data_IF_401752552269
#
_entry.id   IF_401752552269
#
_cell.length_a   1.000
_cell.length_b   1.000
_cell.length_c   1.000
_cell.angle_alpha   90.00
_cell.angle_beta   90.00
_cell.angle_gamma   90.00
#
_symmetry.space_group_name_H-M   'P 1'
#
loop_
_entity.id
_entity.type
_entity.pdbx_description
1 polymer ?
#
# COMPACT_ATOMS: atom_id res chain seq x y z
N UNK A 1 2.65 0.36 -13.35
CA UNK A 1 2.23 -1.16 -12.60
C UNK A 1 1.68 -1.08 -12.03
N UNK A 2 1.48 -0.06 -11.00
CA UNK A 2 1.04 -0.03 -9.61
C UNK A 2 -0.84 -0.21 -9.78
N UNK A 3 -1.27 1.11 -10.46
CA UNK A 3 -2.43 1.12 -10.55
C UNK A 3 -3.23 0.35 -11.12
N UNK A 4 -2.13 -0.77 -12.31
CA UNK A 4 -3.05 -2.33 -12.56
C UNK A 4 -2.83 -2.98 -11.39
N UNK A 5 -2.27 -2.72 -10.04
CA UNK A 5 -2.25 -3.97 -8.93
C UNK A 5 -3.72 -3.11 -8.09
N UNK A 6 -3.55 -1.96 -7.72
CA UNK A 6 -4.69 -1.69 -6.97
C UNK A 6 -6.33 -1.75 -7.52
N UNK A 7 -6.42 -1.84 -9.02
CA UNK A 7 -7.76 -1.82 -9.88
C UNK A 7 -8.06 -3.34 -9.65
N UNK A 8 -6.76 -4.39 -9.95
CA UNK A 8 -6.60 -5.29 -9.95
C UNK A 8 -7.27 -5.71 -8.51
N UNK A 9 -6.43 -5.72 -7.41
CA UNK A 9 -6.74 -6.27 -5.84
C UNK A 9 -8.64 -5.67 -5.78
N UNK A 10 -9.00 -4.75 -5.95
CA UNK A 10 -10.05 -3.87 -6.21
C UNK A 10 -11.54 -4.77 -6.74
N UNK A 11 -10.91 -5.53 -8.08
CA UNK A 11 -11.69 -6.14 -8.88
C UNK A 11 -11.70 -7.73 -8.33
N UNK A 12 -10.69 -8.10 -7.62
CA UNK A 12 -10.59 -9.31 -7.10
C UNK A 12 -11.32 -9.93 -5.55
N UNK A 13 -11.23 -8.71 -4.90
CA UNK A 13 -12.22 -8.27 -3.94
C UNK A 13 -13.80 -8.22 -3.98
N UNK A 14 -14.10 -7.70 -5.15
CA UNK A 14 -15.71 -7.26 -5.60
C UNK A 14 -15.91 -8.48 -6.22
N UNK A 15 -15.22 -9.50 -6.73
CA UNK A 15 -15.89 -9.82 -8.13
C UNK A 15 -15.20 -11.56 -7.72
N UNK A 16 -14.33 -11.87 -7.14
CA UNK A 16 -13.88 -13.29 -6.77
C UNK A 16 -13.12 -13.84 -7.99
N UNK A 17 -13.01 -13.14 -9.31
CA UNK A 17 -12.47 -13.66 -10.60
C UNK A 17 -11.37 -14.41 -10.04
N UNK A 18 -10.93 -15.42 -10.79
CA UNK A 18 -9.42 -15.89 -10.55
C UNK A 18 -9.01 -15.39 -11.90
N UNK A 19 -8.85 -14.28 -12.34
CA UNK A 19 -7.87 -13.94 -13.45
C UNK A 19 -7.64 -12.79 -13.07
N UNK A 20 -8.21 -12.04 -11.80
CA UNK A 20 -7.65 -10.76 -11.20
C UNK A 20 -6.01 -11.13 -10.70
N UNK A 21 -6.43 -12.52 -9.17
CA UNK A 21 -5.26 -13.40 -9.07
C UNK A 21 -4.38 -13.62 -9.99
N UNK A 22 -4.31 -13.84 -11.08
CA UNK A 22 -3.44 -14.69 -11.87
C UNK A 22 -2.43 -13.10 -12.45
N UNK A 23 -3.56 -12.01 -12.77
CA UNK A 23 -3.10 -10.63 -13.19
C UNK A 23 -1.74 -10.31 -12.12
N UNK A 24 -2.44 -10.44 -10.59
CA UNK A 24 -2.19 -9.86 -9.86
C UNK A 24 -0.32 -10.77 -9.48
N UNK A 25 -0.70 -12.13 -9.89
CA UNK A 25 0.69 -13.23 -9.53
C UNK A 25 1.45 -12.61 -10.68
N UNK A 26 1.00 -12.40 -12.07
CA UNK A 26 1.94 -12.16 -12.85
C UNK A 26 2.52 -10.80 -12.76
N UNK A 27 2.12 -9.98 -12.60
CA UNK A 27 2.52 -8.27 -12.16
C UNK A 27 3.91 -8.34 -11.18
N UNK A 28 3.27 -9.42 -10.04
CA UNK A 28 4.73 -9.52 -9.22
C UNK A 28 5.89 -9.80 -10.00
N UNK A 29 5.97 -11.19 -10.51
CA UNK A 29 6.89 -11.27 -11.31
C UNK A 29 7.16 -10.47 -11.96
N UNK A 30 7.06 -9.77 -12.82
CA UNK A 30 7.18 -8.89 -13.58
C UNK A 30 7.80 -7.76 -12.79
N UNK A 31 7.68 -7.14 -11.72
CA UNK A 31 8.28 -6.39 -10.92
C UNK A 31 9.56 -6.80 -10.49
N UNK A 32 9.43 -7.89 -9.80
CA UNK A 32 10.79 -8.88 -9.31
C UNK A 32 11.43 -8.88 -10.39
N UNK A 33 11.32 -9.27 -12.00
CA UNK A 33 12.30 -9.29 -12.46
C UNK A 33 12.74 -8.30 -13.09
N UNK A 34 11.69 -7.34 -13.70
CA UNK A 34 12.57 -5.92 -14.24
C UNK A 34 13.11 -5.00 -13.00
N UNK A 35 12.39 -4.57 -11.65
CA UNK A 35 13.24 -3.92 -10.67
C UNK A 35 12.45 -4.16 -9.34
N UNK A 36 13.61 -4.96 -9.14
CA UNK A 36 13.92 -6.08 -7.55
C UNK A 36 13.78 -4.89 -6.30
N UNK A 37 14.57 -3.69 -6.92
CA UNK A 37 14.19 -2.90 -5.65
C UNK A 37 12.85 -2.05 -5.15
N UNK A 38 11.90 -2.31 -6.25
CA UNK A 38 10.40 -1.88 -6.28
C UNK A 38 9.67 -3.39 -5.80
N UNK A 39 9.53 -4.36 -5.81
CA UNK A 39 9.09 -5.28 -5.72
C UNK A 39 8.66 -5.05 -3.84
N UNK A 40 9.16 -4.91 -3.13
CA UNK A 40 8.68 -4.85 -1.83
C UNK A 40 7.19 -4.17 -2.28
N UNK A 41 7.14 -2.93 -3.07
CA UNK A 41 5.97 -1.93 -2.91
C UNK A 41 4.78 -2.31 -3.37
N UNK A 42 5.08 -4.13 -3.87
CA UNK A 42 3.91 -4.34 -4.19
C UNK A 42 3.01 -5.06 -3.09
N UNK A 43 3.67 -5.14 -1.99
CA UNK A 43 3.29 -6.16 -0.41
C UNK A 43 2.82 -4.85 0.25
N UNK A 44 3.43 -3.93 0.32
CA UNK A 44 3.14 -2.37 0.75
C UNK A 44 1.52 -1.88 0.42
N UNK A 45 1.08 -2.43 -0.80
CA UNK A 45 -0.45 -1.50 -1.56
C UNK A 45 -0.83 -2.43 -0.97
N UNK A 46 -0.64 -3.69 -0.76
CA UNK A 46 -1.75 -4.79 -0.61
C UNK A 46 -1.71 -4.89 1.37
N UNK A 47 -0.91 -4.64 2.11
CA UNK A 47 -1.45 -4.85 3.04
C UNK A 47 -2.48 -3.64 3.77
N UNK A 48 -3.20 -2.65 3.43
CA UNK A 48 -4.00 -1.82 3.88
C UNK A 48 -5.56 -2.25 3.81
N UNK A 49 -5.34 -3.29 2.91
CA UNK A 49 -6.57 -4.42 2.72
C UNK A 49 -6.58 -5.78 3.72
N UNK A 50 -5.70 -5.83 4.00
CA UNK A 50 -5.41 -7.27 4.95
C UNK A 50 -5.79 -6.74 6.65
N UNK A 51 -4.82 -5.35 6.47
CA UNK A 51 -5.12 -4.53 7.81
C UNK A 51 -6.61 -4.32 8.01
N UNK A 52 -6.93 -3.94 6.89
CA UNK A 52 -8.59 -3.61 6.90
C UNK A 52 -9.58 -4.24 7.41
N UNK A 53 -9.46 -6.07 6.39
CA UNK A 53 -9.91 -7.15 6.81
C UNK A 53 -9.59 -7.73 8.74
N UNK A 54 -8.73 -7.74 8.98
CA UNK A 54 -7.82 -7.88 10.28
C UNK A 54 -8.57 -6.85 10.94
N UNK A 55 -9.18 -5.43 11.24
CA UNK A 55 -9.57 -4.83 11.81
C UNK A 55 -10.81 -5.32 12.16
N UNK A 56 -11.61 -5.76 10.69
CA UNK A 56 -12.70 -5.95 10.47
C UNK A 56 -13.69 -7.23 11.36
N UNK A 57 -12.44 -8.29 11.37
CA UNK A 57 -12.95 -9.41 12.35
C UNK A 57 -12.52 -9.03 13.77
N UNK A 58 -11.73 -8.34 14.29
CA UNK A 58 -11.42 -8.24 15.54
C UNK A 58 -12.70 -7.51 15.96
N UNK A 59 -13.69 -6.65 15.28
CA UNK A 59 -14.39 -5.60 15.68
C UNK A 59 -15.61 -6.17 15.81
N UNK A 60 -16.02 -7.68 14.90
CA UNK A 60 -16.84 -8.40 15.01
C UNK A 60 -16.98 -9.31 15.71
N UNK A 61 -15.75 -9.32 16.83
CA UNK A 61 -15.18 -10.11 18.16
C UNK A 61 -15.36 -9.04 19.19
N UNK A 62 -15.41 -7.85 19.27
CA UNK A 62 -15.36 -6.89 20.54
C UNK A 62 -16.84 -7.07 20.33
N UNK A 63 -17.68 -6.63 21.33
CA UNK A 63 -18.97 -6.20 21.77
C UNK A 63 -18.95 -4.99 22.37
N UNK A 64 -17.94 -4.41 22.80
CA UNK A 64 -17.82 -2.37 22.92
C UNK A 64 -16.34 -2.15 22.32
N UNK A 65 -16.63 -1.79 20.92
CA UNK A 65 -15.06 -1.37 20.06
C UNK A 65 -15.35 -0.01 21.00
N UNK A 66 -14.23 0.65 20.88
CA UNK A 66 -14.25 2.15 21.31
C UNK A 66 -14.51 2.45 20.69
N UNK A 67 -15.48 3.93 20.34
CA UNK A 67 -15.95 4.75 19.32
C UNK A 67 -14.09 5.72 19.19
N UNK A 68 -14.59 5.61 17.41
CA UNK A 68 -13.18 6.22 17.12
C UNK A 68 -13.74 8.00 16.89
N UNK A 69 -14.24 8.47 17.64
CA UNK A 69 -14.48 9.28 18.18
C UNK A 69 -15.53 10.37 17.43
N UNK A 70 -14.55 11.29 16.17
CA UNK A 70 -15.07 12.23 15.06
C UNK A 70 -15.36 11.54 13.87
N UNK A 71 -14.44 10.49 13.95
CA UNK A 71 -14.08 9.61 12.47
C UNK A 71 -14.70 8.32 12.59
N UNK A 72 -15.54 8.21 13.45
CA UNK A 72 -16.90 7.22 13.54
C UNK A 72 -17.11 7.14 12.14
N UNK A 73 -17.80 8.61 11.76
CA UNK A 73 -18.93 8.59 10.83
C UNK A 73 -18.75 8.45 9.82
N UNK A 74 -17.12 8.98 9.32
CA UNK A 74 -16.52 8.86 8.14
C UNK A 74 -15.45 7.88 7.81
N UNK A 75 -15.08 6.90 8.75
CA UNK A 75 -14.62 5.45 8.19
C UNK A 75 -15.43 4.65 8.17
N UNK A 76 -15.05 3.55 6.66
CA UNK A 76 -16.11 2.80 6.41
C UNK A 76 -15.22 1.46 6.68
N UNK A 77 -15.54 0.47 7.53
CA UNK A 77 -14.50 -0.76 7.70
C UNK A 77 -15.75 -1.87 7.45
N UNK A 78 -15.67 -2.84 6.05
CA UNK A 78 -16.04 -3.66 5.32
C UNK A 78 -15.44 -4.88 5.13
N UNK A 79 -16.04 -5.81 6.08
CA UNK A 79 -15.77 -7.30 5.39
C UNK A 79 -15.46 -7.53 3.50
N UNK A 80 -14.73 -8.09 4.12
CA UNK A 80 -14.43 -8.20 1.80
C UNK A 80 -14.97 -10.33 2.07
N UNK A 81 -15.62 -10.39 1.33
CA UNK A 81 -15.52 -11.50 0.62
C UNK A 81 -14.92 -12.55 0.10
N UNK A 82 -13.99 -12.10 -0.81
CA UNK A 82 -12.90 -13.16 -1.35
C UNK A 82 -11.85 -12.64 -0.71
N UNK A 83 -11.63 -12.14 0.55
CA UNK A 83 -10.03 -11.98 0.99
C UNK A 83 -9.37 -12.85 1.12
N UNK A 84 -9.88 -14.07 1.23
CA UNK A 84 -9.05 -15.03 1.17
C UNK A 84 -8.22 -15.52 0.17
N UNK A 85 -9.13 -15.04 -1.23
CA UNK A 85 -7.81 -15.10 -2.45
C UNK A 85 -6.76 -13.75 -2.61
N UNK A 86 -7.46 -13.09 -2.19
CA UNK A 86 -5.98 -11.26 -1.96
C UNK A 86 -5.23 -12.36 -0.84
N UNK A 87 -5.44 -13.03 0.00
CA UNK A 87 -4.40 -13.67 1.09
C UNK A 87 -3.44 -14.59 0.23
N UNK A 88 -4.43 -15.50 -0.48
CA UNK A 88 -3.36 -16.44 -0.97
C UNK A 88 -2.34 -16.09 -1.99
N UNK A 89 -3.05 -15.31 -2.97
CA UNK A 89 -2.16 -14.59 -3.70
C UNK A 89 -0.77 -13.64 -2.70
N UNK A 90 -1.10 -12.76 -2.05
CA UNK A 90 0.00 -12.31 -1.13
C UNK A 90 1.12 -13.33 -0.45
N UNK A 91 0.71 -14.74 -0.01
CA UNK A 91 1.78 -15.67 0.07
C UNK A 91 2.40 -16.53 -0.51
N UNK A 92 1.64 -16.40 -2.12
CA UNK A 92 2.30 -17.26 -3.39
C UNK A 92 3.69 -16.04 -3.50
N UNK A 93 3.02 -14.97 -3.66
CA UNK A 93 3.76 -13.77 -4.11
C UNK A 93 5.04 -13.42 -2.98
N UNK A 94 4.75 -13.65 -1.91
CA UNK A 94 6.46 -13.84 -1.18
C UNK A 94 7.46 -14.91 -1.74
N UNK A 95 7.07 -15.86 -2.42
CA UNK A 95 7.70 -16.49 -2.71
C UNK A 95 8.49 -16.61 -4.72
N UNK A 96 7.77 -15.43 -5.11
CA UNK A 96 8.01 -15.49 -6.56
C UNK A 96 9.45 -14.38 -6.52
N UNK A 97 9.76 -14.30 -5.64
CA UNK A 97 11.15 -13.50 -5.50
C UNK A 97 12.36 -14.15 -5.84
N UNK A 98 12.18 -16.18 -5.12
CA UNK A 98 13.04 -17.31 -5.47
C UNK A 98 13.03 -17.90 -7.15
N UNK A 99 12.28 -17.19 -8.41
CA UNK A 99 11.90 -17.00 -9.18
C UNK A 99 12.62 -16.02 -10.55
N UNK A 100 13.36 -15.46 -9.55
CA UNK A 100 14.22 -14.56 -10.74
C UNK A 100 15.27 -15.17 -10.89
N UNK A 101 16.27 -14.99 -11.73
CA UNK A 101 17.48 -15.00 -12.37
C UNK A 101 18.12 -14.68 -11.23
N UNK A 102 18.46 -13.88 -10.93
CA UNK A 102 19.58 -13.62 -9.76
C UNK A 102 18.57 -14.12 -7.93
N UNK A 103 18.00 -15.31 -8.14
CA UNK A 103 17.63 -15.97 -6.91
C UNK A 103 17.14 -15.50 -5.65
N UNK A 104 17.85 -15.56 -4.46
CA UNK A 104 17.76 -14.88 -2.98
C UNK A 104 17.86 -12.95 -3.36
N UNK A 105 18.53 -12.91 -4.55
CA UNK A 105 18.85 -11.40 -4.54
C UNK A 105 17.69 -10.50 -4.11
N UNK A 106 16.59 -10.56 -4.83
CA UNK A 106 15.81 -8.73 -3.99
C UNK A 106 15.40 -9.04 -3.06
N UNK A 107 15.43 -9.91 -1.79
CA UNK A 107 15.15 -10.06 -0.47
C UNK A 107 16.45 -9.81 0.05
N UNK A 108 17.68 -9.75 -0.31
CA UNK A 108 18.62 -9.81 0.70
C UNK A 108 19.38 -7.99 -0.20
N UNK A 109 18.72 -7.68 -1.02
CA UNK A 109 19.12 -6.39 -1.57
C UNK A 109 18.28 -5.15 -0.74
N UNK A 110 16.62 -5.69 -0.66
CA UNK A 110 16.02 -5.06 0.24
C UNK A 110 17.04 -4.68 1.70
N UNK A 111 17.26 -5.84 2.63
CA UNK A 111 17.82 -5.83 3.58
C UNK A 111 18.97 -5.14 3.41
N UNK A 112 20.12 -5.05 2.59
CA UNK A 112 21.35 -4.22 2.01
C UNK A 112 21.19 -2.65 1.92
N UNK A 113 19.97 -2.25 1.41
CA UNK A 113 19.34 -0.99 1.22
C UNK A 113 18.43 -0.38 2.31
N UNK A 114 18.29 -1.08 3.24
CA UNK A 114 17.59 -0.19 4.66
C UNK A 114 18.85 -0.20 5.77
N UNK A 115 19.99 -1.12 5.69
CA UNK A 115 21.17 -0.85 6.84
C UNK A 115 21.91 -0.26 6.10
N UNK A 116 22.16 0.15 4.44
CA UNK A 116 22.86 0.71 4.16
C UNK A 116 23.06 2.24 4.17
N UNK A 117 23.71 3.13 4.47
CA UNK A 117 23.66 4.70 4.26
C UNK A 117 23.69 5.41 2.61
N UNK A 118 22.52 5.00 2.08
CA UNK A 118 22.19 5.00 0.72
C UNK A 118 21.84 6.85 0.48
N UNK A 119 21.86 7.46 1.85
CA UNK A 119 20.91 9.03 1.28
C UNK A 119 22.37 9.79 0.85
N UNK A 120 23.71 9.28 1.15
CA UNK A 120 24.56 9.98 0.82
C UNK A 120 24.88 10.13 -0.62
N UNK A 121 24.81 9.48 -1.23
CA UNK A 121 25.05 9.50 -2.78
C UNK A 121 23.79 9.01 -3.39
N UNK A 122 22.53 8.70 -2.69
CA UNK A 122 21.61 9.09 -3.57
C UNK A 122 20.19 10.75 -3.40
N UNK A 123 20.45 11.08 -3.92
CA UNK A 123 18.99 12.41 -3.70
C UNK A 123 17.84 12.17 -3.62
N UNK A 124 17.18 11.19 -4.31
CA UNK A 124 16.13 10.31 -4.27
C UNK A 124 15.63 9.65 -2.70
N UNK A 125 16.84 9.09 -2.13
CA UNK A 125 16.86 8.28 -1.12
C UNK A 125 16.66 9.57 0.15
N UNK A 126 17.03 10.77 -0.22
CA UNK A 126 17.05 11.61 1.08
C UNK A 126 15.39 11.88 1.37
N UNK A 127 15.31 12.28 2.87
CA UNK A 127 14.10 12.57 3.87
C UNK A 127 13.57 13.69 2.75
N UNK A 128 11.89 13.23 2.50
CA UNK A 128 11.02 14.67 2.16
C UNK A 128 11.49 15.88 3.08
N UNK A 129 11.92 16.84 2.43
CA UNK A 129 11.42 18.49 3.01
C UNK A 129 10.48 19.36 2.60
N UNK A 130 9.37 19.09 3.70
CA UNK A 130 8.19 19.98 3.03
C UNK A 130 8.64 21.30 2.45
N UNK A 131 8.91 22.10 3.37
CA UNK A 131 9.07 23.61 2.81
C UNK A 131 9.73 23.37 1.58
N UNK A 132 10.57 22.57 0.76
CA UNK A 132 11.30 22.77 -0.41
C UNK A 132 10.05 22.13 -1.56
N UNK A 133 9.02 21.45 -0.94
CA UNK A 133 7.83 21.10 -1.49
C UNK A 133 6.49 21.49 -2.11
N UNK A 134 6.45 22.42 -2.23
CA UNK A 134 5.02 23.52 -2.19
C UNK A 134 3.88 22.36 -2.90
N UNK A 135 4.20 21.61 -3.53
CA UNK A 135 3.09 20.73 -4.16
C UNK A 135 2.49 19.88 -3.16
N UNK A 136 3.35 19.17 -2.45
CA UNK A 136 2.64 17.83 -1.26
C UNK A 136 1.90 18.55 -0.21
N UNK A 137 2.65 19.98 0.32
CA UNK A 137 2.38 21.15 0.90
C UNK A 137 0.67 21.29 0.41
N UNK A 138 0.43 21.57 -0.58
CA UNK A 138 -0.97 21.75 -1.39
C UNK A 138 -1.61 21.00 -1.62
N UNK A 139 -0.86 19.45 -1.83
CA UNK A 139 -1.94 18.43 -2.01
C UNK A 139 -2.47 18.21 -0.02
N UNK A 140 -1.37 18.18 0.51
CA UNK A 140 -1.93 17.66 1.95
C UNK A 140 -3.22 18.65 2.32
N UNK A 141 -2.94 20.11 1.95
CA UNK A 141 -4.10 20.86 2.53
C UNK A 141 -5.49 20.56 2.12
N UNK A 142 -5.12 20.49 0.48
CA UNK A 142 -6.92 19.96 0.09
C UNK A 142 -7.25 18.72 0.67
N UNK A 143 -6.65 17.60 0.76
CA UNK A 143 -6.76 16.39 1.39
C UNK A 143 -7.23 16.59 2.78
N UNK A 144 -7.10 17.45 3.46
CA UNK A 144 -7.61 17.48 5.19
C UNK A 144 -8.56 18.39 4.91
N UNK A 145 -8.62 19.32 3.69
CA UNK A 145 -9.94 20.57 3.90
C UNK A 145 -11.11 19.43 3.56
N UNK A 146 -10.74 18.82 2.15
CA UNK A 146 -11.62 17.59 2.18
C UNK A 146 -12.41 16.66 3.20
N UNK A 147 -11.11 16.27 3.72
CA UNK A 147 -12.06 15.32 4.87
C UNK A 147 -12.53 16.01 5.59
N UNK A 148 -12.10 16.67 6.05
CA UNK A 148 -12.71 17.90 7.47
C UNK A 148 -13.99 18.55 7.11
N UNK A 149 -14.25 19.02 5.95
CA UNK A 149 -15.29 19.66 5.19
C UNK A 149 -16.35 18.85 4.48
N UNK A 150 -16.09 18.11 3.91
CA UNK A 150 -16.90 16.75 3.36
C UNK A 150 -17.46 16.10 3.96
N UNK A 151 -19.09 15.57 3.25
CA UNK A 151 -19.42 14.71 4.34
C UNK A 151 -19.14 13.26 3.24
N UNK A 152 -17.38 13.25 2.85
CA UNK A 152 -17.07 11.69 2.14
C UNK A 152 -16.98 10.75 3.46
N UNK A 153 -17.16 9.36 3.06
CA UNK A 153 -16.95 8.03 3.61
C UNK A 153 -15.85 7.72 3.08
N UNK A 154 -14.49 7.51 3.74
CA UNK A 154 -13.37 7.02 3.32
C UNK A 154 -13.55 5.49 3.74
N UNK A 155 -12.94 4.54 2.73
CA UNK A 155 -13.21 3.42 3.48
C UNK A 155 -11.30 3.21 4.23
N UNK A 156 -11.44 2.21 5.36
CA UNK A 156 -9.81 1.94 5.96
C UNK A 156 -8.88 1.93 5.48
N UNK A 157 -9.03 0.99 4.18
CA UNK A 157 -7.64 0.64 3.40
C UNK A 157 -7.37 1.89 2.51
N UNK A 158 -8.21 2.46 1.75
CA UNK A 158 -7.85 4.23 1.69
C UNK A 158 -7.26 4.86 1.71
N UNK A 159 -7.55 5.26 3.86
CA UNK A 159 -7.17 5.66 4.84
C UNK A 159 -5.52 5.31 4.95
N UNK A 160 -5.47 3.96 5.45
CA UNK A 160 -4.28 3.83 5.22
C UNK A 160 -3.19 3.42 4.13
N UNK A 161 -3.81 2.92 3.02
CA UNK A 161 -2.92 3.72 1.72
C UNK A 161 -2.29 4.76 1.77
N UNK A 162 -3.34 5.89 1.84
CA UNK A 162 -2.97 7.42 1.62
C UNK A 162 -1.69 7.41 2.99
N UNK A 163 -1.96 7.23 3.97
CA UNK A 163 -1.41 7.63 5.21
C UNK A 163 -0.05 6.97 4.98
N UNK A 164 -0.05 5.45 4.56
CA UNK A 164 1.21 4.70 4.42
C UNK A 164 2.04 5.79 3.11
N UNK A 165 1.71 5.69 2.17
CA UNK A 165 2.05 6.21 1.14
C UNK A 165 2.99 7.61 1.22
N UNK A 166 2.10 8.35 2.21
CA UNK A 166 2.43 9.71 2.78
C UNK A 166 3.37 9.78 3.60
N UNK A 167 3.23 8.54 4.62
CA UNK A 167 4.74 8.09 5.44
C UNK A 167 5.84 8.10 4.88
N UNK A 168 6.02 6.88 4.11
CA UNK A 168 7.15 6.48 3.03
C UNK A 168 7.50 7.64 2.34
N UNK A 169 6.59 8.95 1.67
CA UNK A 169 6.66 9.82 1.10
C UNK A 169 7.76 11.02 1.98
N UNK A 170 7.52 10.99 3.33
CA UNK A 170 8.80 11.69 3.98
C UNK A 170 9.74 10.68 4.60
N UNK A 171 9.78 9.68 4.49
CA UNK A 171 11.51 8.80 4.34
C UNK A 171 12.04 9.03 3.33
N UNK A 172 11.22 9.32 1.89
CA UNK A 172 12.63 8.97 0.90
C UNK A 172 11.54 10.11 -0.41
N UNK A 173 12.45 11.10 -0.72
CA UNK A 173 11.26 11.86 -1.83
C UNK A 173 10.84 11.04 -3.09
N UNK A 174 11.42 9.74 -3.64
CA UNK A 174 11.16 9.28 -4.15
C UNK A 174 9.38 8.31 -4.59
N UNK A 175 9.31 8.31 -3.14
CA UNK A 175 8.20 7.92 -2.79
C UNK A 175 6.94 9.26 -3.17
N UNK A 176 7.25 9.96 -3.52
CA UNK A 176 6.10 10.70 -3.56
C UNK A 176 5.36 10.35 -5.09
N UNK A 177 6.17 9.68 -5.95
CA UNK A 177 5.58 9.69 -7.10
C UNK A 177 3.89 8.10 -6.80
N UNK A 178 4.04 7.84 -5.72
CA UNK A 178 3.08 6.93 -5.37
C UNK A 178 1.89 7.60 -4.85
N UNK A 179 2.06 9.02 -4.28
CA UNK A 179 1.48 9.53 -3.80
C UNK A 179 -0.15 9.51 -5.07
N UNK A 180 0.67 9.76 -6.06
CA UNK A 180 -0.28 10.19 -7.17
C UNK A 180 -1.47 8.93 -7.86
N UNK A 181 -1.01 7.90 -7.05
CA UNK A 181 -1.81 6.47 -7.76
C UNK A 181 -2.99 6.44 -7.02
N UNK A 182 -3.34 7.38 -5.94
CA UNK A 182 -4.26 7.38 -5.22
C UNK A 182 -5.55 8.31 -5.45
#
# INVERSE_FOLDING_TARGET
MFLIEVYAIEELLATGKKRYGIILFLLCLLIANVHAAVWPMYFILMLPYLVEELIAIICSKIKHWPKLGVFEDKLIIKRKKYMKYLLLVFVISLFIGLLTPIGFTPYTYFIKIMMGDTTKYIEEHKPLILINNLFVIAYLAIMLITLIFTKVKVRLSDFFMMGGLLFMSFLSVRHIAFLGII
#
